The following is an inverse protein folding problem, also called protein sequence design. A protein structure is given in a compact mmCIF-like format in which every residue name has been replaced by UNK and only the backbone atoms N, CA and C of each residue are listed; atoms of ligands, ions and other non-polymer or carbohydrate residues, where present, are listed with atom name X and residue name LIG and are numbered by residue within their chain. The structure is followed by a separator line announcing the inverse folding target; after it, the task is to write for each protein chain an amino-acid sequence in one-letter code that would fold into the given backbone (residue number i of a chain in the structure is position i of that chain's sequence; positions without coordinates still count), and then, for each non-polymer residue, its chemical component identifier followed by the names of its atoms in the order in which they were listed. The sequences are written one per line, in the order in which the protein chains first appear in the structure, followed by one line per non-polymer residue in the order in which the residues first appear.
data_IF_820056346783
#
_entry.id   IF_820056346783
#
_cell.length_a   1.000
_cell.length_b   1.000
_cell.length_c   1.000
_cell.angle_alpha   90.00
_cell.angle_beta   90.00
_cell.angle_gamma   90.00
#
_symmetry.space_group_name_H-M   'P 1'
#
loop_
_entity.id
_entity.type
_entity.pdbx_description
1 polymer ?
#
# COMPACT_ATOMS: atom_id res chain seq x y z
N UNK A 1 -16.09 -23.25 -23.49
CA UNK A 1 -16.15 -23.64 -21.94
C UNK A 1 -15.45 -22.92 -21.53
N UNK A 2 -15.56 -21.71 -20.65
CA UNK A 2 -15.09 -21.08 -19.44
C UNK A 2 -14.44 -21.85 -18.72
N UNK A 3 -13.41 -21.72 -18.67
CA UNK A 3 -12.43 -22.67 -17.39
C UNK A 3 -12.73 -22.06 -16.08
N UNK A 4 -13.79 -22.85 -15.02
CA UNK A 4 -13.75 -22.48 -14.02
C UNK A 4 -12.74 -21.98 -13.00
N UNK A 5 -11.47 -22.37 -13.50
CA UNK A 5 -10.59 -21.54 -12.32
C UNK A 5 -9.92 -20.20 -12.96
N UNK A 6 -9.37 -19.29 -12.13
CA UNK A 6 -8.37 -18.72 -12.76
C UNK A 6 -6.93 -18.49 -12.38
N UNK A 7 -6.44 -18.37 -13.22
CA UNK A 7 -4.56 -18.28 -12.52
C UNK A 7 -4.15 -17.06 -12.92
N UNK A 8 -4.43 -16.35 -13.67
CA UNK A 8 -3.43 -15.20 -13.91
C UNK A 8 -3.56 -13.92 -13.13
N UNK A 9 -4.64 -13.85 -12.37
CA UNK A 9 -5.17 -12.81 -11.86
C UNK A 9 -5.91 -13.65 -10.10
N UNK A 10 -5.71 -12.42 -9.24
CA UNK A 10 -6.59 -12.72 -7.55
C UNK A 10 -8.11 -12.86 -8.00
N UNK A 11 -8.68 -13.72 -7.49
CA UNK A 11 -10.07 -14.08 -7.48
C UNK A 11 -10.70 -13.31 -5.99
N UNK A 12 -11.95 -12.85 -6.24
CA UNK A 12 -13.04 -12.13 -5.33
C UNK A 12 -14.73 -13.29 -5.47
N UNK A 13 -14.84 -12.78 -4.09
CA UNK A 13 -16.37 -12.92 -4.71
C UNK A 13 -16.87 -14.25 -4.90
N UNK A 14 -18.21 -15.17 -5.85
CA UNK A 14 -17.97 -15.92 -5.92
C UNK A 14 -17.35 -16.95 -6.54
N UNK A 15 -16.17 -16.24 -6.85
CA UNK A 15 -15.02 -17.30 -7.37
C UNK A 15 -13.50 -17.62 -5.97
N UNK A 16 -13.60 -16.71 -5.24
CA UNK A 16 -13.11 -16.76 -4.29
C UNK A 16 -13.58 -18.43 -3.43
N UNK A 17 -13.53 -19.46 -3.41
CA UNK A 17 -14.05 -20.78 -2.84
C UNK A 17 -13.10 -21.50 -1.44
N UNK A 18 -13.85 -21.66 -0.41
CA UNK A 18 -12.79 -21.85 0.70
C UNK A 18 -11.97 -20.81 1.76
N UNK A 19 -11.36 -20.71 2.70
CA UNK A 19 -10.39 -19.87 3.19
C UNK A 19 -11.30 -19.09 4.34
N UNK A 20 -12.56 -19.37 4.12
CA UNK A 20 -13.30 -18.21 5.21
C UNK A 20 -13.02 -18.41 6.06
N UNK A 21 -12.08 -19.11 7.07
CA UNK A 21 -11.58 -18.76 8.11
C UNK A 21 -10.79 -18.17 8.35
N UNK A 22 -9.38 -17.98 7.48
CA UNK A 22 -8.28 -17.27 7.76
C UNK A 22 -8.44 -15.64 6.82
N UNK A 23 -9.85 -15.64 6.20
CA UNK A 23 -10.22 -14.26 6.08
C UNK A 23 -11.06 -14.22 7.40
N UNK A 24 -11.35 -14.14 8.15
CA UNK A 24 -11.91 -14.12 9.13
C UNK A 24 -10.79 -13.79 10.73
N UNK A 25 -9.68 -14.56 10.35
CA UNK A 25 -8.52 -14.44 11.36
C UNK A 25 -7.77 -13.12 11.18
N UNK A 26 -7.34 -12.95 9.48
CA UNK A 26 -7.01 -11.69 9.30
C UNK A 26 -8.16 -10.49 9.56
N UNK A 27 -9.05 -10.34 8.97
CA UNK A 27 -9.83 -9.37 9.35
C UNK A 27 -9.77 -9.10 10.89
N UNK A 28 -10.35 -9.84 11.50
CA UNK A 28 -9.68 -9.49 13.18
C UNK A 28 -8.88 -8.74 13.58
N UNK A 29 -7.42 -9.11 12.78
CA UNK A 29 -6.08 -8.99 13.47
C UNK A 29 -5.62 -7.90 12.79
N UNK A 30 -6.01 -7.28 11.53
CA UNK A 30 -6.33 -5.63 10.80
C UNK A 30 -7.20 -5.09 11.81
N UNK A 31 -8.46 -5.25 12.51
CA UNK A 31 -8.96 -4.43 12.79
C UNK A 31 -8.40 -3.98 13.93
N UNK A 32 -7.84 -5.44 14.97
CA UNK A 32 -6.74 -5.05 16.22
C UNK A 32 -5.74 -4.05 15.84
N UNK A 33 -5.42 -3.64 14.49
CA UNK A 33 -4.30 -2.98 14.29
C UNK A 33 -2.96 -3.64 14.07
N UNK A 34 -2.89 -4.99 13.90
CA UNK A 34 -1.89 -5.71 14.34
C UNK A 34 -1.14 -6.01 12.79
N UNK A 35 -0.03 -6.13 12.39
CA UNK A 35 0.53 -6.45 11.30
C UNK A 35 0.65 -7.35 10.84
N UNK A 36 0.86 -8.36 9.50
CA UNK A 36 0.29 -9.53 9.09
C UNK A 36 1.19 -9.64 8.22
N UNK A 37 1.89 -11.20 8.61
CA UNK A 37 2.94 -11.61 7.50
C UNK A 37 2.25 -12.91 6.83
N UNK A 38 1.93 -13.01 5.24
CA UNK A 38 1.48 -13.83 4.43
C UNK A 38 2.69 -14.54 3.95
N UNK A 39 3.15 -15.65 4.57
CA UNK A 39 4.32 -16.60 4.31
C UNK A 39 3.13 -17.74 3.72
N UNK A 40 3.48 -18.03 2.28
CA UNK A 40 3.04 -19.52 1.04
C UNK A 40 4.04 -19.46 0.78
N UNK A 41 4.01 -20.86 -0.03
CA UNK A 41 4.38 -21.00 -1.77
C UNK A 41 4.38 -20.03 -2.69
N UNK A 42 4.21 -19.87 -3.68
CA UNK A 42 3.87 -19.55 -4.75
C UNK A 42 2.27 -19.50 -5.42
N UNK A 43 1.58 -18.83 -5.87
CA UNK A 43 0.69 -19.35 -6.97
C UNK A 43 -0.50 -19.83 -5.62
N UNK A 44 -0.28 -20.24 -4.30
CA UNK A 44 -1.25 -20.55 -3.18
C UNK A 44 -2.64 -19.82 -3.77
N UNK A 45 -2.39 -18.38 -3.89
CA UNK A 45 -3.68 -17.19 -3.48
C UNK A 45 -3.61 -16.60 -2.29
N UNK A 46 -2.68 -15.89 -1.92
CA UNK A 46 -2.44 -15.09 -1.00
C UNK A 46 -3.28 -13.67 -0.85
N UNK A 47 -2.54 -12.89 -2.65
CA UNK A 47 -3.42 -12.00 -2.74
C UNK A 47 -4.79 -12.02 -3.01
N UNK A 48 -5.77 -13.41 -3.17
CA UNK A 48 -6.87 -13.38 -3.27
C UNK A 48 -7.45 -13.68 -1.83
N UNK A 49 -6.48 -14.42 -0.39
CA UNK A 49 -6.82 -14.18 0.64
C UNK A 49 -6.99 -12.38 0.93
N UNK A 50 -6.18 -12.08 1.15
CA UNK A 50 -5.63 -10.49 1.23
C UNK A 50 -7.02 -9.73 0.21
N UNK A 51 -7.21 -9.99 -0.67
CA UNK A 51 -8.54 -8.99 -1.12
C UNK A 51 -9.98 -9.39 -0.94
N UNK A 52 -10.11 -10.73 -0.52
CA UNK A 52 -11.43 -11.03 -0.18
C UNK A 52 -11.78 -10.49 0.98
N UNK A 53 -10.70 -10.91 1.74
CA UNK A 53 -11.05 -10.11 3.43
C UNK A 53 -11.12 -8.53 3.14
N UNK A 54 -10.28 -7.66 2.36
CA UNK A 54 -10.87 -6.57 2.09
C UNK A 54 -11.69 -5.77 1.74
N UNK A 55 -12.72 -7.28 1.14
CA UNK A 55 -13.84 -6.71 0.18
C UNK A 55 -14.49 -7.34 1.38
N UNK A 56 -14.67 -8.18 2.38
CA UNK A 56 -15.21 -8.99 3.27
C UNK A 56 -15.60 -7.86 4.35
N UNK A 57 -14.51 -6.79 4.83
CA UNK A 57 -14.33 -5.53 5.80
C UNK A 57 -15.05 -4.29 5.11
N UNK A 58 -15.24 -3.84 4.19
CA UNK A 58 -15.89 -3.35 3.48
C UNK A 58 -17.45 -3.35 3.15
N UNK A 59 -17.94 -4.53 2.99
CA UNK A 59 -18.91 -5.90 2.50
C UNK A 59 -19.92 -4.79 4.24
N UNK A 60 -19.38 -5.38 5.35
CA UNK A 60 -19.23 -4.73 6.62
C UNK A 60 -19.52 -3.45 6.79
N UNK A 61 -19.28 -2.69 5.86
CA UNK A 61 -19.43 -0.82 6.20
C UNK A 61 -18.03 -0.56 6.57
N UNK A 62 -17.12 -1.16 6.86
CA UNK A 62 -15.65 -0.48 7.39
C UNK A 62 -15.20 0.02 6.51
N UNK A 63 -15.08 1.66 6.81
CA UNK A 63 -13.89 2.52 6.05
C UNK A 63 -12.74 2.49 6.12
N UNK A 64 -11.94 2.20 4.89
CA UNK A 64 -10.33 2.63 5.10
C UNK A 64 -9.88 2.56 4.00
N UNK A 65 -8.57 2.98 3.82
CA UNK A 65 -7.72 3.51 3.30
C UNK A 65 -7.07 2.15 2.79
N UNK A 66 -6.04 1.97 1.29
CA UNK A 66 -5.27 0.74 1.12
C UNK A 66 -4.46 1.24 0.05
N UNK A 67 -3.40 1.13 0.56
CA UNK A 67 -2.26 1.11 -0.72
C UNK A 67 -1.52 -0.41 -0.63
N UNK A 68 -1.01 -0.78 -2.16
CA UNK A 68 -0.48 -1.65 -2.18
C UNK A 68 0.37 -1.67 -2.84
N UNK A 69 2.06 -1.67 -2.61
CA UNK A 69 3.50 -1.32 -3.03
C UNK A 69 3.93 -2.61 -3.22
N UNK A 70 4.24 -2.43 -4.17
CA UNK A 70 4.73 -3.49 -5.64
C UNK A 70 6.00 -3.23 -4.73
N UNK A 71 7.31 -4.38 -4.35
CA UNK A 71 8.29 -4.40 -4.11
C UNK A 71 9.75 -4.85 -5.40
N UNK A 72 8.46 -5.44 -6.18
CA UNK A 72 9.29 -5.86 -7.53
C UNK A 72 9.84 -4.41 -8.38
N UNK A 73 11.42 -4.79 -8.20
CA UNK A 73 12.42 -3.82 -8.98
C UNK A 73 13.03 -2.41 -8.19
N UNK A 74 12.70 -2.96 -6.66
CA UNK A 74 13.29 -2.04 -5.81
C UNK A 74 14.50 -2.25 -5.72
N UNK A 75 15.61 -1.64 -5.27
CA UNK A 75 17.17 -1.72 -5.49
C UNK A 75 17.66 -0.85 -4.45
N UNK A 76 17.32 -0.20 -4.13
CA UNK A 76 17.51 0.89 -3.39
C UNK A 76 16.78 1.48 -2.23
N UNK A 77 17.34 1.96 -1.29
CA UNK A 77 16.75 2.83 -0.30
C UNK A 77 15.76 3.93 -0.73
N UNK A 78 16.44 4.94 -1.74
CA UNK A 78 15.79 5.83 -2.73
C UNK A 78 14.22 4.88 -3.40
N UNK A 79 14.50 4.43 -3.89
CA UNK A 79 13.55 3.69 -4.58
C UNK A 79 12.39 3.14 -3.60
N UNK A 80 12.76 2.00 -2.96
CA UNK A 80 11.51 1.89 -1.97
C UNK A 80 10.84 3.81 -1.56
N UNK A 81 11.85 4.30 -0.71
CA UNK A 81 11.44 5.73 -0.49
C UNK A 81 10.04 6.55 -1.21
N UNK A 82 10.44 6.71 -2.28
CA UNK A 82 9.78 6.86 -3.57
C UNK A 82 8.49 6.64 -4.19
N UNK A 83 8.73 5.15 -4.26
CA UNK A 83 7.66 4.34 -4.24
C UNK A 83 6.82 4.35 -3.71
N UNK A 84 7.14 3.98 -2.38
CA UNK A 84 6.59 3.71 -0.98
C UNK A 84 5.40 5.28 -0.82
N UNK A 85 6.17 6.30 -1.09
CA UNK A 85 5.52 7.58 -0.78
C UNK A 85 4.66 8.05 -1.82
N UNK A 86 4.93 7.77 -2.98
CA UNK A 86 3.85 7.96 -4.17
C UNK A 86 2.99 7.18 -4.20
N UNK A 87 3.13 5.84 -3.78
CA UNK A 87 1.84 4.82 -3.59
C UNK A 87 0.84 5.16 -2.77
N UNK A 88 1.68 5.32 -1.31
CA UNK A 88 0.47 5.77 -0.23
C UNK A 88 -0.09 7.05 -0.62
N UNK A 89 0.21 7.80 -1.00
CA UNK A 89 -0.26 9.29 -1.82
C UNK A 89 -1.30 9.33 -2.88
N UNK A 90 -1.07 8.74 -3.65
CA UNK A 90 -2.14 7.66 -4.71
C UNK A 90 -3.53 7.54 -4.01
N UNK A 91 -3.55 6.67 -2.94
CA UNK A 91 -4.49 6.17 -2.10
C UNK A 91 -5.29 6.47 -1.63
N UNK A 92 -4.76 7.81 -0.96
CA UNK A 92 -5.38 8.74 -0.23
C UNK A 92 -5.96 9.93 -0.71
N UNK A 93 -4.75 10.62 -1.73
CA UNK A 93 -5.18 11.87 -2.26
C UNK A 93 -5.23 11.57 -3.93
N UNK A 94 -5.82 12.92 -4.40
CA UNK A 94 -6.15 12.85 -6.04
C UNK A 94 -5.87 14.01 -6.59
N UNK A 95 -5.18 15.22 -6.62
CA UNK A 95 -4.83 16.13 -6.74
C UNK A 95 -3.15 16.66 -6.96
N UNK A 96 -2.81 17.24 -7.81
CA UNK A 96 -1.42 18.05 -7.54
C UNK A 96 -1.15 19.09 -6.45
N UNK A 97 -1.92 19.31 -5.90
CA UNK A 97 -1.93 20.57 -5.03
C UNK A 97 -2.19 19.59 -4.03
N UNK A 98 -3.23 18.89 -3.53
CA UNK A 98 -2.82 17.43 -2.51
C UNK A 98 -1.98 16.85 -1.69
N UNK A 99 -1.28 16.48 -3.02
CA UNK A 99 0.51 16.06 -2.96
C UNK A 99 0.87 16.75 -2.44
N UNK A 100 1.22 17.93 -2.92
CA UNK A 100 2.15 18.90 -2.66
C UNK A 100 1.87 19.34 -0.98
N UNK A 101 0.70 19.86 -1.10
CA UNK A 101 0.40 20.05 0.43
C UNK A 101 0.66 19.08 1.93
N UNK A 102 0.68 17.85 1.03
CA UNK A 102 0.87 16.76 2.22
C UNK A 102 2.37 16.51 2.41
N UNK A 103 3.27 16.93 1.23
CA UNK A 103 4.67 16.79 1.28
C UNK A 103 4.70 18.36 2.25
N UNK A 104 4.77 19.34 2.13
CA UNK A 104 5.09 20.20 3.01
C UNK A 104 4.37 20.64 4.29
N UNK A 105 2.99 19.75 4.38
CA UNK A 105 2.70 19.14 6.28
C UNK A 105 3.33 17.80 6.69
N UNK A 106 3.94 17.31 6.01
CA UNK A 106 3.99 15.67 6.72
C UNK A 106 5.37 15.22 6.52
N UNK A 107 5.81 15.94 5.52
CA UNK A 107 7.68 15.54 5.01
C UNK A 107 8.43 16.98 5.72
N UNK A 108 7.38 17.89 6.18
CA UNK A 108 8.51 19.29 6.77
C UNK A 108 10.10 18.84 6.98
N UNK A 109 10.85 19.28 6.29
CA UNK A 109 12.04 19.28 7.33
C UNK A 109 12.94 17.68 6.65
N UNK A 110 12.22 17.64 5.59
CA UNK A 110 12.83 15.75 4.95
C UNK A 110 13.55 16.59 3.80
N UNK A 111 14.11 15.18 2.65
CA UNK A 111 14.88 15.51 1.41
C UNK A 111 13.69 15.18 0.74
N UNK A 112 11.96 15.23 1.02
CA UNK A 112 10.86 14.80 -0.28
C UNK A 112 10.60 16.30 -0.78
N UNK A 113 10.34 15.96 -1.91
CA UNK A 113 9.51 17.17 -2.75
C UNK A 113 8.32 16.84 -3.77
N UNK A 114 7.99 17.31 -3.76
CA UNK A 114 7.01 17.52 -5.08
C UNK A 114 7.57 17.59 -6.36
N UNK A 115 7.80 16.91 -7.30
CA UNK A 115 8.28 17.90 -8.53
C UNK A 115 6.99 17.48 -9.26
N UNK A 116 6.47 18.60 -9.84
CA UNK A 116 5.44 18.71 -10.83
C UNK A 116 5.97 18.64 -12.17
N UNK A 117 6.69 18.41 -12.54
CA UNK A 117 7.25 17.99 -14.04
C UNK A 117 7.67 16.81 -13.90
N UNK A 118 8.16 15.58 -12.85
CA UNK A 118 8.28 14.64 -12.94
C UNK A 118 6.10 14.01 -12.61
N UNK A 119 5.95 14.12 -12.16
CA UNK A 119 4.22 13.87 -11.91
C UNK A 119 3.38 14.21 -13.15
N UNK A 120 4.50 14.93 -13.76
CA UNK A 120 3.61 14.20 -15.42
C UNK A 120 4.37 13.39 -16.32
N UNK A 121 5.45 13.48 -15.99
CA UNK A 121 6.43 12.25 -17.24
C UNK A 121 6.07 10.86 -16.35
N UNK A 122 6.66 11.08 -15.39
CA UNK A 122 6.84 9.65 -14.88
C UNK A 122 5.23 9.12 -13.78
N UNK A 123 4.41 10.22 -13.17
CA UNK A 123 3.49 9.62 -12.70
C UNK A 123 3.89 9.85 -10.77
N UNK A 124 5.20 10.19 -10.91
CA UNK A 124 6.07 10.06 -9.53
C UNK A 124 5.89 11.12 -8.78
N UNK A 125 5.08 11.31 -7.22
CA UNK A 125 4.29 11.96 -6.66
C UNK A 125 5.49 13.02 -5.48
N UNK A 126 6.60 11.29 -4.90
CA UNK A 126 7.09 12.22 -4.24
C UNK A 126 8.70 11.77 -5.36
N UNK A 127 9.81 12.90 -4.77
CA UNK A 127 11.26 12.84 -5.71
C UNK A 127 11.92 13.11 -4.58
N UNK A 128 13.08 12.91 -4.19
CA UNK A 128 14.11 13.12 -3.27
C UNK A 128 15.68 14.16 -4.37
N UNK A 129 16.27 14.95 -3.60
CA UNK A 129 17.64 15.91 -3.87
C UNK A 129 18.75 15.32 -3.91
N UNK A 130 18.60 14.29 -2.45
CA UNK A 130 19.87 14.26 -1.59
C UNK A 130 19.57 12.29 -1.47
N UNK A 131 20.78 12.07 -0.91
CA UNK A 131 20.76 10.42 -0.64
C UNK A 131 19.56 10.46 0.82
N UNK A 132 19.02 9.62 0.90
CA UNK A 132 17.90 9.28 1.95
C UNK A 132 18.73 9.45 3.43
N UNK A 133 18.52 10.05 4.32
CA UNK A 133 18.48 9.73 6.06
C UNK A 133 17.77 9.20 6.77
N UNK A 134 18.61 8.78 8.25
CA UNK A 134 17.54 8.35 9.17
C UNK A 134 16.13 8.91 9.33
N UNK A 135 15.99 10.39 9.05
CA UNK A 135 14.79 11.20 9.20
C UNK A 135 14.03 10.85 8.46
N UNK A 136 14.06 10.66 6.92
CA UNK A 136 13.43 10.41 5.80
C UNK A 136 13.03 9.32 5.70
N UNK A 137 13.66 7.89 6.07
CA UNK A 137 13.15 6.83 6.52
C UNK A 137 11.88 7.11 7.62
N UNK A 138 12.15 7.36 8.43
CA UNK A 138 11.45 7.48 9.85
C UNK A 138 9.99 8.32 9.55
N UNK A 139 10.03 9.39 8.73
CA UNK A 139 9.23 10.24 8.60
C UNK A 139 8.71 9.49 7.26
N UNK A 140 8.68 8.94 6.68
CA UNK A 140 8.05 8.16 5.29
C UNK A 140 7.56 7.06 5.74
N UNK A 141 7.93 6.40 6.58
CA UNK A 141 7.15 5.61 7.06
C UNK A 141 5.97 5.54 7.98
N UNK A 142 5.82 6.84 8.50
CA UNK A 142 4.73 7.56 9.23
C UNK A 142 3.65 7.69 8.21
N UNK A 143 4.19 8.07 7.48
CA UNK A 143 3.55 8.88 6.40
C UNK A 143 1.60 8.48 6.18
N UNK A 144 1.62 6.62 6.13
CA UNK A 144 -0.07 6.65 6.17
C UNK A 144 -0.33 7.06 7.19
N UNK A 145 0.23 6.61 8.24
CA UNK A 145 -0.47 7.24 10.01
C UNK A 145 -0.91 8.35 9.66
N UNK A 146 -0.17 9.38 9.48
CA UNK A 146 -0.41 11.08 9.12
C UNK A 146 -1.63 11.32 8.33
N UNK A 147 -1.94 10.44 7.39
CA UNK A 147 -2.87 10.45 5.98
C UNK A 147 -4.27 10.03 6.83
N UNK A 148 -3.95 8.35 7.75
CA UNK A 148 -5.06 7.92 8.30
C UNK A 148 -5.58 8.54 9.30
N UNK A 149 -5.33 9.67 9.89
CA UNK A 149 -5.25 10.68 10.88
C UNK A 149 -6.04 12.02 10.07
N UNK A 150 -5.84 12.12 9.11
CA UNK A 150 -6.13 13.45 8.38
C UNK A 150 -7.61 12.70 8.06
N UNK A 151 -7.45 11.60 7.00
CA UNK A 151 -8.80 11.38 7.03
C UNK A 151 -9.80 10.39 7.64
N UNK A 152 -9.54 10.08 8.88
CA UNK A 152 -10.20 9.97 10.48
C UNK A 152 -10.88 8.32 9.86
N UNK A 153 -9.77 7.51 8.72
CA UNK A 153 -9.62 6.20 8.86
C UNK A 153 -8.79 5.51 8.88
N UNK A 154 -9.09 4.03 9.31
CA UNK A 154 -7.72 2.99 9.25
C UNK A 154 -6.96 3.47 7.87
N UNK A 155 -5.66 2.75 7.88
CA UNK A 155 -4.81 2.71 6.26
C UNK A 155 -4.19 1.60 6.57
N UNK A 156 -4.27 0.99 5.48
CA UNK A 156 -3.30 -0.65 5.12
C UNK A 156 -2.81 -0.62 4.37
N UNK A 157 -1.65 -0.92 4.51
CA UNK A 157 -0.56 -0.93 3.83
C UNK A 157 0.20 -2.75 2.80
N UNK A 158 0.08 -2.83 1.85
CA UNK A 158 0.56 -3.77 1.20
C UNK A 158 1.80 -4.04 0.80
N UNK A 159 2.93 -4.60 0.97
CA UNK A 159 3.92 -4.76 0.54
C UNK A 159 3.63 -6.38 -0.42
N UNK A 160 4.33 -6.17 -1.37
CA UNK A 160 4.30 -7.48 -2.41
C UNK A 160 5.57 -7.50 -2.35
N UNK A 161 5.99 -8.82 -2.63
CA UNK A 161 7.21 -9.18 -3.37
C UNK A 161 7.91 -8.62 -2.85
N UNK A 162 7.76 -9.12 -1.20
CA UNK A 162 8.62 -8.61 -0.28
C UNK A 162 10.63 -9.09 -0.28
N UNK A 163 10.08 -10.93 -0.70
CA UNK A 163 10.98 -11.18 -0.70
C UNK A 163 11.94 -11.09 -1.66
N UNK A 164 12.34 -9.75 -2.92
CA UNK A 164 12.88 -9.54 -4.04
C UNK A 164 13.79 -8.86 -3.61
N UNK A 165 13.76 -7.85 -2.01
CA UNK A 165 14.83 -6.68 -1.60
C UNK A 165 15.90 -8.07 -1.31
N UNK A 166 16.20 -9.32 -0.82
CA UNK A 166 17.21 -9.69 -0.28
C UNK A 166 18.26 -9.83 -1.49
#
# INVERSE_FOLDING_TARGET
METPFVYDKYVTGKHFVGRKKECGIMGNLLDAGEHVVLYEPPKTGKMSLVQQTLMNMRSAGKPFIVSCVEMFNVRTLEDFLVKFGTTVMKSALSTPDQYKDAIDRHLAGTHFIFDRERFYQDGEIVSMNWAPDAQDIAQMIRLPHRLAADRGVPFYVILREFQTIM
#
